data_IF_241648674541
#
_entry.id   IF_241648674541
#
_cell.length_a   1.000
_cell.length_b   1.000
_cell.length_c   1.000
_cell.angle_alpha   90.00
_cell.angle_beta   90.00
_cell.angle_gamma   90.00
#
_symmetry.space_group_name_H-M   'P 1'
#
loop_
_entity.id
_entity.type
_entity.pdbx_description
1 polymer ?
#
# COMPACT_ATOMS: atom_id res chain seq x y z
N UNK A 1 -21.30 3.49 -3.99
CA UNK A 1 -20.51 2.67 -5.16
C UNK A 1 -19.76 1.39 -3.72
N UNK A 2 -19.56 0.58 -4.60
CA UNK A 2 -18.61 -0.85 -4.00
C UNK A 2 -17.23 -0.54 -3.32
N UNK A 3 -16.88 -0.51 -2.48
CA UNK A 3 -15.92 -0.69 -1.67
C UNK A 3 -14.97 -1.79 -2.64
N UNK A 4 -14.35 -1.45 -3.05
CA UNK A 4 -13.33 -2.77 -3.90
C UNK A 4 -12.84 -3.25 -2.78
N UNK A 5 -12.34 -4.72 -2.61
CA UNK A 5 -12.20 -5.15 -1.88
C UNK A 5 -11.02 -4.91 -1.31
N UNK A 6 -10.50 -4.54 0.43
CA UNK A 6 -9.54 -3.47 0.80
C UNK A 6 -8.20 -4.15 -0.18
N UNK A 7 -7.82 -5.49 -0.38
CA UNK A 7 -7.25 -6.53 -0.85
C UNK A 7 -6.76 -5.49 -2.34
N UNK A 8 -7.55 -5.35 -2.87
CA UNK A 8 -7.38 -5.42 -4.74
C UNK A 8 -7.11 -3.47 -4.36
N UNK A 9 -7.40 -2.68 -3.29
CA UNK A 9 -6.99 -1.24 -3.41
C UNK A 9 -5.57 -1.45 -3.05
N UNK A 10 -5.10 -2.07 -2.40
CA UNK A 10 -3.86 -2.03 -1.63
C UNK A 10 -2.93 -2.81 -3.01
N UNK A 11 -3.22 -3.70 -4.03
CA UNK A 11 -2.83 -4.08 -4.87
C UNK A 11 -2.41 -2.82 -6.24
N UNK A 12 -3.55 -2.38 -6.22
CA UNK A 12 -3.60 -0.91 -7.34
C UNK A 12 -2.58 0.54 -6.76
N UNK A 13 -2.86 -0.04 -5.13
CA UNK A 13 -1.91 1.24 -4.85
C UNK A 13 -0.33 1.14 -4.53
N UNK A 14 -0.24 -0.73 -4.54
CA UNK A 14 1.49 -0.89 -5.06
C UNK A 14 1.77 -0.73 -5.88
N UNK A 15 1.38 -0.91 -7.13
CA UNK A 15 1.62 -0.61 -8.69
C UNK A 15 1.95 0.85 -8.48
N UNK A 16 0.84 1.71 -8.53
CA UNK A 16 1.14 2.76 -8.29
C UNK A 16 2.40 3.57 -7.70
N UNK A 17 2.83 3.05 -6.62
CA UNK A 17 4.12 3.23 -5.52
C UNK A 17 5.46 2.76 -6.46
N UNK A 18 5.30 1.96 -7.45
CA UNK A 18 6.24 1.55 -8.07
C UNK A 18 6.42 2.30 -9.11
N UNK A 19 5.65 2.89 -9.95
CA UNK A 19 5.65 3.92 -10.80
C UNK A 19 5.91 5.39 -10.70
N UNK A 20 5.81 5.84 -9.34
CA UNK A 20 5.67 6.91 -8.53
C UNK A 20 6.97 7.87 -8.95
N UNK A 21 6.84 8.58 -9.44
CA UNK A 21 7.47 10.05 -10.32
C UNK A 21 8.66 10.71 -9.17
N UNK A 22 7.68 11.13 -7.93
CA UNK A 22 8.42 11.49 -6.87
C UNK A 22 8.72 11.19 -5.91
N UNK A 23 9.48 11.75 -5.00
CA UNK A 23 9.40 10.62 -2.92
C UNK A 23 8.19 11.07 -2.45
N UNK A 24 7.53 12.73 -2.74
CA UNK A 24 6.19 13.03 -2.16
C UNK A 24 5.20 12.29 -2.92
N UNK A 25 4.74 11.70 -3.76
CA UNK A 25 4.23 10.84 -4.25
C UNK A 25 3.98 9.39 -3.92
N UNK A 26 5.12 8.60 -3.89
CA UNK A 26 5.74 7.65 -2.99
C UNK A 26 5.30 7.05 -1.79
N UNK A 27 5.30 8.48 -0.72
CA UNK A 27 5.18 9.14 0.49
C UNK A 27 3.35 8.70 0.57
N UNK A 28 2.95 9.55 -0.45
CA UNK A 28 1.26 9.63 -0.16
C UNK A 28 0.55 8.21 -0.82
N UNK A 29 1.19 7.94 -1.08
CA UNK A 29 0.51 6.07 -1.86
C UNK A 29 0.75 5.17 -0.86
N UNK A 30 1.93 5.35 -0.37
CA UNK A 30 2.28 4.18 0.60
C UNK A 30 1.26 4.82 2.03
N UNK A 31 1.37 5.58 2.59
CA UNK A 31 -0.01 6.20 3.34
C UNK A 31 -1.38 5.80 3.38
N UNK A 32 -1.56 6.11 1.76
CA UNK A 32 -3.39 5.56 1.53
C UNK A 32 -3.32 4.23 1.54
N UNK A 33 -2.38 3.09 1.24
CA UNK A 33 -1.65 2.10 1.12
C UNK A 33 -2.31 1.23 2.69
N UNK A 34 -1.05 1.93 3.60
CA UNK A 34 -1.47 1.56 5.04
C UNK A 34 -2.78 1.68 5.76
N UNK A 35 -3.12 3.06 5.52
CA UNK A 35 -4.43 3.43 5.90
C UNK A 35 -5.83 2.23 5.12
N UNK A 36 -5.56 1.62 4.08
CA UNK A 36 -6.38 0.81 3.82
C UNK A 36 -6.06 -0.85 4.23
N UNK A 37 -5.06 -1.01 4.71
CA UNK A 37 -4.94 -2.15 5.63
C UNK A 37 -5.18 -1.69 6.77
N UNK A 38 -5.26 -0.81 7.53
CA UNK A 38 -6.01 -0.54 9.03
C UNK A 38 -7.28 -0.63 9.03
N UNK A 39 -7.86 0.20 8.13
CA UNK A 39 -9.92 -0.06 7.54
C UNK A 39 -10.26 -1.43 7.26
N UNK A 40 -9.29 -2.38 6.74
CA UNK A 40 -9.46 -3.76 6.15
C UNK A 40 -9.43 -4.58 7.49
N UNK A 41 -8.86 -4.33 8.23
CA UNK A 41 -8.12 -5.02 9.75
C UNK A 41 -9.35 -4.86 10.50
N UNK A 42 -9.89 -3.47 10.68
CA UNK A 42 -10.82 -2.85 11.36
C UNK A 42 -12.59 -3.10 11.59
N UNK A 43 -13.06 -3.28 10.00
CA UNK A 43 -14.30 -3.82 9.66
C UNK A 43 -14.68 -5.10 10.01
N UNK A 44 -14.73 -5.14 11.43
CA UNK A 44 -15.67 -6.15 12.01
C UNK A 44 -16.77 -7.17 11.11
N UNK A 45 -17.68 -6.40 10.69
CA UNK A 45 -18.64 -6.65 10.10
C UNK A 45 -18.82 -7.92 9.06
N UNK A 46 -16.90 -7.23 7.87
CA UNK A 46 -16.75 -7.95 7.20
C UNK A 46 -15.65 -8.79 6.75
N UNK A 47 -14.69 -8.60 8.20
CA UNK A 47 -13.01 -9.29 8.42
C UNK A 47 -12.87 -9.87 6.65
N UNK A 48 -12.18 -9.05 5.97
CA UNK A 48 -11.76 -9.41 4.38
C UNK A 48 -10.36 -8.92 4.67
N UNK A 49 -9.72 -9.19 5.72
CA UNK A 49 -8.64 -9.59 5.91
C UNK A 49 -7.78 -9.50 7.32
N UNK A 50 -6.89 -10.82 7.40
CA UNK A 50 -6.41 -11.12 9.02
C UNK A 50 -5.18 -9.78 9.44
N UNK A 51 -5.04 -9.58 10.29
CA UNK A 51 -3.85 -9.07 10.92
C UNK A 51 -2.48 -9.41 10.25
N UNK A 52 -2.36 -11.10 10.25
CA UNK A 52 -0.91 -11.37 9.75
C UNK A 52 -1.22 -11.30 8.31
N UNK A 53 -2.54 -11.32 7.11
CA UNK A 53 -2.13 -10.78 5.40
C UNK A 53 -1.85 -9.36 5.55
N UNK A 54 -2.48 -8.44 6.29
CA UNK A 54 -2.35 -6.77 6.58
C UNK A 54 -0.50 -6.81 7.07
N UNK A 55 -0.39 -7.04 7.95
CA UNK A 55 1.06 -7.14 8.17
C UNK A 55 2.27 -7.87 6.78
N UNK A 56 1.74 -8.41 6.23
CA UNK A 56 2.58 -8.89 5.00
C UNK A 56 2.44 -8.21 3.66
N UNK A 57 1.00 -7.81 3.98
CA UNK A 57 1.19 -6.51 2.73
C UNK A 57 1.59 -5.21 2.82
N UNK A 58 1.76 -4.84 4.05
CA UNK A 58 2.65 -3.63 4.48
C UNK A 58 3.87 -3.71 4.71
N UNK A 59 4.83 -4.92 5.08
CA UNK A 59 5.92 -5.37 4.91
C UNK A 59 6.38 -4.87 2.96
N UNK A 60 5.42 -5.54 2.12
CA UNK A 60 5.18 -5.41 0.79
C UNK A 60 5.45 -4.05 0.58
N UNK A 61 4.45 -3.34 0.62
CA UNK A 61 4.61 -1.63 0.90
C UNK A 61 5.70 -1.20 1.12
N UNK A 62 5.88 -1.34 2.03
CA UNK A 62 7.37 -0.48 2.86
C UNK A 62 8.56 -1.01 1.60
N UNK A 63 8.73 -2.31 1.41
CA UNK A 63 9.76 -2.56 0.77
C UNK A 63 9.42 -2.10 -0.84
N UNK A 64 8.66 -1.78 -1.51
CA UNK A 64 7.96 -1.16 -2.65
C UNK A 64 8.65 0.58 -2.50
N UNK A 65 8.50 1.11 -1.24
CA UNK A 65 8.64 2.33 -1.01
C UNK A 65 10.08 2.42 -0.80
N UNK A 66 10.64 1.80 -0.15
CA UNK A 66 12.44 1.98 0.01
C UNK A 66 13.06 1.85 -1.43
N UNK A 67 12.89 0.89 -2.44
CA UNK A 67 13.19 0.56 -3.57
C UNK A 67 13.15 1.86 -4.53
N UNK A 68 11.66 2.11 -4.50
CA UNK A 68 11.46 3.02 -5.32
C UNK A 68 11.80 4.76 -4.91
N UNK A 69 12.23 5.11 -3.44
CA UNK A 69 13.16 6.30 -3.19
C UNK A 69 14.23 6.15 -3.32
N UNK A 70 14.74 4.78 -3.49
CA UNK A 70 16.44 4.16 -3.73
C UNK A 70 16.40 4.53 -5.41
N UNK A 71 15.61 4.19 -6.02
CA UNK A 71 15.71 4.44 -7.83
C UNK A 71 15.77 6.07 -8.17
N UNK A 72 14.49 6.43 -7.39
CA UNK A 72 14.95 8.26 -7.91
C UNK A 72 15.83 8.81 -7.00
N UNK A 73 16.94 8.46 -5.67
CA UNK A 73 17.56 9.46 -5.45
C UNK A 73 18.84 8.85 -6.66
N UNK A 74 19.04 7.40 -7.11
CA UNK A 74 19.85 7.32 -7.35
C UNK A 74 20.15 7.22 -8.99
N UNK A 75 18.71 8.32 -9.73
CA UNK A 75 18.32 8.84 -10.81
C UNK A 75 18.57 6.96 -11.90
N UNK A 76 17.99 6.10 -11.50
CA UNK A 76 17.97 4.86 -12.45
C UNK A 76 16.31 4.85 -13.03
#
# INVERSE_FOLDING_TARGET
>A
MSLKKGKEAVKELLEKIRTAGTADEVNGLTNDALAHITFAELDEKRVRMSRTEGNKLAEQINAAKALRLSELILGV
#
